data_IF_736897735015
#
_entry.id   IF_736897735015
#
_cell.length_a   1.000
_cell.length_b   1.000
_cell.length_c   1.000
_cell.angle_alpha   90.00
_cell.angle_beta   90.00
_cell.angle_gamma   90.00
#
_symmetry.space_group_name_H-M   'P 1'
#
loop_
_entity.id
_entity.type
_entity.pdbx_description
1 polymer ?
#
# COMPACT_ATOMS: atom_id res chain seq x y z
N UNK A 1 -17.75 -2.56 -1.26
CA UNK A 1 -17.69 -1.42 -0.93
C UNK A 1 -16.28 -0.60 -1.50
N UNK A 2 -16.88 0.21 -2.60
CA UNK A 2 -15.65 1.26 -3.65
C UNK A 2 -14.54 1.23 -2.96
N UNK A 3 -13.34 1.19 -3.46
CA UNK A 3 -12.33 1.68 -2.83
C UNK A 3 -11.96 2.98 -1.76
N UNK A 4 -12.50 4.28 -3.10
CA UNK A 4 -12.58 5.48 -2.53
C UNK A 4 -13.57 5.40 -1.16
N UNK A 5 -14.70 5.26 -1.28
CA UNK A 5 -15.71 5.04 0.27
C UNK A 5 -14.82 4.57 1.09
N UNK A 6 -13.86 3.55 0.98
CA UNK A 6 -13.57 2.80 2.02
C UNK A 6 -12.24 4.02 2.57
N UNK A 7 -11.66 4.50 2.03
CA UNK A 7 -10.64 5.71 2.42
C UNK A 7 -11.28 7.14 2.48
N UNK A 8 -12.51 7.70 2.33
CA UNK A 8 -12.72 8.65 2.96
C UNK A 8 -13.44 8.33 3.88
N UNK A 9 -13.91 6.88 4.76
CA UNK A 9 -14.43 6.33 6.06
C UNK A 9 -13.02 6.70 6.94
N UNK A 10 -11.93 5.81 6.25
CA UNK A 10 -10.59 6.24 7.14
C UNK A 10 -10.00 7.61 7.41
N UNK A 11 -9.86 8.54 6.31
CA UNK A 11 -9.16 9.04 6.57
C UNK A 11 -9.76 10.47 7.10
N UNK A 12 -11.24 10.49 6.49
CA UNK A 12 -12.23 11.99 6.73
C UNK A 12 -11.68 12.68 5.24
N UNK A 13 -10.88 12.51 4.98
CA UNK A 13 -10.39 13.14 3.73
C UNK A 13 -11.31 12.77 2.26
N UNK A 14 -11.59 13.38 1.34
CA UNK A 14 -12.26 12.81 0.18
C UNK A 14 -11.25 12.86 -0.87
N UNK A 15 -11.16 11.60 -2.03
CA UNK A 15 -10.62 11.28 -2.93
C UNK A 15 -11.52 11.36 -4.21
N UNK A 16 -10.54 11.05 -5.15
CA UNK A 16 -11.09 11.75 -6.44
C UNK A 16 -10.28 10.35 -6.80
N UNK A 17 -11.10 10.26 -8.80
CA UNK A 17 -10.12 9.23 -9.71
C UNK A 17 -8.64 9.93 -10.06
N UNK A 18 -8.53 11.02 -10.19
CA UNK A 18 -7.12 11.30 -10.01
C UNK A 18 -6.04 10.93 -8.90
N UNK A 19 -6.67 10.87 -7.64
CA UNK A 19 -6.00 10.35 -6.45
C UNK A 19 -5.58 8.41 -6.50
N UNK A 20 -6.58 8.00 -7.51
CA UNK A 20 -6.14 6.79 -8.05
C UNK A 20 -4.75 6.23 -8.78
N UNK A 21 -4.67 7.51 -9.36
CA UNK A 21 -3.66 7.69 -10.25
C UNK A 21 -2.59 8.15 -10.08
N UNK A 22 -2.43 8.68 -8.30
CA UNK A 22 -1.08 8.96 -8.12
C UNK A 22 0.03 7.61 -8.07
N UNK A 23 0.71 8.11 -8.38
CA UNK A 23 2.26 7.30 -8.31
C UNK A 23 3.45 7.94 -7.58
N UNK A 24 3.72 7.15 -7.26
CA UNK A 24 5.67 7.75 -6.54
C UNK A 24 6.62 6.70 -7.63
N UNK A 25 7.66 7.27 -8.21
CA UNK A 25 8.39 6.44 -8.39
C UNK A 25 9.58 7.02 -7.69
N UNK A 26 10.52 5.95 -7.44
CA UNK A 26 12.15 5.84 -6.39
C UNK A 26 12.98 5.77 -7.69
N UNK A 27 14.18 5.94 -7.57
CA UNK A 27 15.53 5.69 -8.24
C UNK A 27 16.51 4.81 -7.39
N UNK A 28 17.03 3.93 -7.41
CA UNK A 28 17.98 3.55 -6.60
C UNK A 28 18.96 3.18 -7.81
N UNK A 29 19.57 4.40 -8.21
CA UNK A 29 21.04 4.04 -9.27
C UNK A 29 21.82 2.85 -8.96
N UNK A 30 22.26 2.87 -7.64
CA UNK A 30 23.19 1.55 -6.69
C UNK A 30 22.77 0.44 -7.08
N UNK A 31 21.77 0.26 -7.34
CA UNK A 31 21.60 -1.06 -7.49
C UNK A 31 20.40 -1.39 -8.26
N UNK A 32 20.61 -0.78 -9.80
CA UNK A 32 20.13 -0.78 -10.74
C UNK A 32 18.53 -0.95 -11.06
N UNK A 33 18.11 -0.31 -10.10
CA UNK A 33 16.58 -0.25 -9.99
C UNK A 33 15.54 0.85 -9.37
N UNK A 34 14.34 0.66 -9.90
CA UNK A 34 13.13 1.50 -9.60
C UNK A 34 12.60 1.23 -8.70
N UNK A 35 11.75 1.79 -7.97
CA UNK A 35 10.51 1.26 -6.60
C UNK A 35 9.54 2.54 -7.50
N UNK A 36 8.43 1.65 -7.81
CA UNK A 36 7.22 2.59 -7.95
C UNK A 36 6.06 2.00 -6.65
N UNK A 37 5.51 3.13 -6.14
CA UNK A 37 4.33 3.28 -5.35
C UNK A 37 2.89 3.34 -5.64
N UNK A 38 2.40 2.82 -5.67
CA UNK A 38 0.83 3.48 -5.82
C UNK A 38 -0.57 3.04 -5.03
N UNK A 39 -1.61 3.14 -5.08
CA UNK A 39 -2.73 3.31 -4.45
C UNK A 39 -3.15 4.56 -3.11
N UNK A 40 -4.52 4.24 -2.78
CA UNK A 40 -4.98 5.44 -2.12
C UNK A 40 -4.25 5.10 -0.88
N UNK A 41 -3.41 4.23 -0.18
CA UNK A 41 -2.92 4.27 1.13
C UNK A 41 -1.50 5.21 0.81
N UNK A 42 -1.02 4.94 -0.36
CA UNK A 42 0.53 5.74 -0.44
C UNK A 42 1.06 7.30 -0.29
N UNK A 43 -1.10 7.90 -0.13
CA UNK A 43 -0.45 9.08 0.31
C UNK A 43 -1.20 9.58 1.53
N UNK A 44 -1.93 8.27 2.10
CA UNK A 44 -2.76 8.60 3.56
C UNK A 44 -1.98 8.44 4.56
N UNK A 45 -0.68 7.81 4.29
CA UNK A 45 0.11 7.10 5.05
C UNK A 45 1.63 7.44 5.11
N UNK A 46 2.33 7.97 6.40
CA UNK A 46 3.84 8.49 6.41
C UNK A 46 4.67 7.59 6.61
N UNK A 47 5.24 6.77 5.05
CA UNK A 47 6.06 5.51 5.34
C UNK A 47 7.16 6.23 4.14
N UNK A 48 8.57 5.73 4.83
CA UNK A 48 9.64 6.03 4.09
C UNK A 48 9.64 4.73 3.19
N UNK A 49 9.43 5.29 1.71
CA UNK A 49 9.54 4.32 0.72
C UNK A 49 11.15 3.96 0.55
N UNK A 50 11.95 4.95 1.33
CA UNK A 50 13.05 4.38 0.17
C UNK A 50 13.94 3.58 0.91
N UNK A 51 13.15 2.99 1.92
CA UNK A 51 14.16 1.60 2.70
C UNK A 51 14.39 0.60 1.64
N UNK A 52 16.10 0.29 1.99
CA UNK A 52 16.93 -0.78 1.28
C UNK A 52 15.95 -1.93 0.33
N UNK A 53 15.39 -2.37 1.67
CA UNK A 53 14.84 -3.88 1.05
C UNK A 53 13.21 -3.74 1.32
N UNK A 54 12.33 -4.56 0.20
CA UNK A 54 10.90 -5.00 0.38
C UNK A 54 10.77 -5.63 1.79
N UNK A 55 11.09 -6.48 2.02
CA UNK A 55 11.06 -7.32 3.29
C UNK A 55 11.39 -6.01 4.86
N UNK A 56 12.33 -5.34 4.99
CA UNK A 56 12.33 -3.85 5.43
C UNK A 56 10.80 -3.12 5.86
N UNK A 57 10.47 -2.68 4.02
CA UNK A 57 9.80 -1.72 4.11
C UNK A 57 7.98 -2.54 4.67
N UNK A 58 8.23 -3.65 3.80
CA UNK A 58 6.66 -4.26 4.09
C UNK A 58 6.70 -4.90 5.71
N UNK A 59 7.68 -4.47 7.04
CA UNK A 59 7.49 -4.28 8.58
C UNK A 59 6.89 -3.13 8.68
N UNK A 60 7.28 -1.43 8.38
CA UNK A 60 6.53 -0.81 8.19
C UNK A 60 5.16 -0.85 7.73
N UNK A 61 4.95 -1.34 6.47
CA UNK A 61 3.81 -1.75 6.17
C UNK A 61 2.77 -2.36 7.06
N UNK A 62 3.32 -3.17 7.76
CA UNK A 62 2.13 -4.10 8.19
C UNK A 62 1.82 -3.49 9.91
N UNK A 63 2.85 -2.62 9.81
CA UNK A 63 3.27 -2.12 11.14
C UNK A 63 1.81 -0.75 11.24
N UNK A 64 1.50 -0.26 9.79
CA UNK A 64 0.76 0.60 9.92
C UNK A 64 -1.07 0.29 9.09
N UNK A 65 -0.77 -0.74 8.91
CA UNK A 65 -1.94 -1.79 8.83
C UNK A 65 -2.62 -2.15 9.65
N UNK A 66 -1.94 -2.77 10.60
CA UNK A 66 -2.13 -2.95 12.08
C UNK A 66 -3.13 -1.97 12.70
N UNK A 67 -2.27 -0.71 12.52
CA UNK A 67 -2.93 0.70 13.02
C UNK A 67 -4.44 1.36 12.74
N UNK A 68 -4.21 0.95 11.20
CA UNK A 68 -5.15 1.18 10.30
C UNK A 68 -6.55 0.29 10.79
N UNK A 69 -6.72 -0.87 11.10
CA UNK A 69 -7.47 -2.18 11.07
C UNK A 69 -7.82 -1.41 12.67
N UNK A 70 -6.86 -1.01 13.41
CA UNK A 70 -7.88 -1.04 15.02
C UNK A 70 -8.37 0.30 14.84
N UNK A 71 -8.07 1.52 14.01
CA UNK A 71 -9.13 2.77 14.01
C UNK A 71 -9.99 2.64 13.34
N UNK A 72 -10.15 1.37 12.29
CA UNK A 72 -11.08 0.87 11.32
C UNK A 72 -11.94 -0.45 11.20
N UNK A 73 -12.11 -1.14 12.47
CA UNK A 73 -12.58 -2.20 11.93
C UNK A 73 -13.44 -3.03 10.74
N UNK A 74 -14.17 -1.72 11.10
CA UNK A 74 -15.49 -1.90 10.14
C UNK A 74 -14.76 -2.20 8.33
N UNK A 75 -13.72 -1.38 8.25
CA UNK A 75 -13.36 -2.21 6.67
C UNK A 75 -12.43 -2.88 6.65
N UNK A 76 -12.34 -4.40 7.84
CA UNK A 76 -11.51 -5.42 7.69
C UNK A 76 -12.58 -6.47 8.29
N UNK A 77 -13.75 -6.21 8.35
CA UNK A 77 -15.02 -7.39 8.78
C UNK A 77 -14.91 -8.67 7.43
N UNK A 78 -14.85 -9.94 8.25
CA UNK A 78 -15.34 -10.24 6.87
C UNK A 78 -14.00 -10.72 6.18
N UNK A 79 -12.88 -10.19 5.86
CA UNK A 79 -11.68 -9.65 4.65
C UNK A 79 -10.69 -10.63 6.05
N UNK A 80 -9.55 -11.31 5.40
CA UNK A 80 -8.70 -11.61 5.65
C UNK A 80 -7.45 -10.68 4.57
N UNK A 81 -7.34 -9.42 5.33
CA UNK A 81 -6.62 -8.48 4.58
C UNK A 81 -4.84 -8.41 5.50
N UNK A 82 -4.26 -8.70 4.62
CA UNK A 82 -2.57 -8.63 4.70
C UNK A 82 -1.51 -7.77 3.72
N UNK A 83 -0.67 -7.70 4.16
CA UNK A 83 0.36 -7.24 3.50
C UNK A 83 1.20 -9.10 2.65
N UNK A 84 0.76 -9.07 1.94
CA UNK A 84 1.62 -10.16 0.97
C UNK A 84 2.96 -9.30 0.37
N UNK A 85 4.01 -10.21 0.16
CA UNK A 85 5.39 -10.00 -0.23
C UNK A 85 5.65 -11.18 -1.40
N UNK A 86 6.11 -10.20 -2.55
CA UNK A 86 6.42 -11.50 -3.79
C UNK A 86 7.87 -11.07 -3.91
N UNK A 87 8.36 -11.53 -4.87
CA UNK A 87 9.83 -11.35 -5.33
C UNK A 87 10.39 -10.13 -5.63
N UNK A 88 9.26 -9.48 -5.94
CA UNK A 88 9.45 -7.62 -6.02
C UNK A 88 8.81 -6.93 -5.86
N UNK A 89 7.51 -7.53 -5.19
CA UNK A 89 6.60 -6.31 -4.95
C UNK A 89 5.61 -6.73 -3.89
N UNK A 90 5.18 -5.78 -3.35
CA UNK A 90 4.46 -5.90 -1.91
C UNK A 90 3.10 -5.05 -2.36
N UNK A 91 1.67 -6.52 -1.80
CA UNK A 91 0.78 -5.88 -1.93
C UNK A 91 -0.20 -5.85 -0.68
N UNK A 92 -0.94 -4.91 -0.59
CA UNK A 92 -2.56 -5.28 0.42
C UNK A 92 -3.38 -6.15 0.20
N UNK A 93 -3.62 -7.42 0.02
CA UNK A 93 -4.48 -8.05 -0.57
C UNK A 93 -5.63 -8.61 0.28
N UNK A 94 -6.30 -9.21 -0.03
CA UNK A 94 -7.30 -9.75 0.57
C UNK A 94 -7.24 -11.07 0.54
N UNK A 95 -6.95 -12.35 1.37
CA UNK A 95 -6.15 -13.28 1.11
C UNK A 95 -7.04 -14.44 0.90
N UNK A 96 -6.95 -15.51 -0.19
CA UNK A 96 -7.34 -16.38 -1.19
C UNK A 96 -8.63 -15.65 -2.43
N UNK A 97 -8.65 -13.69 -1.88
CA UNK A 97 -9.47 -12.91 -3.02
C UNK A 97 -8.43 -12.54 -4.06
N UNK A 98 -7.39 -12.20 -3.35
CA UNK A 98 -6.83 -10.94 -4.66
C UNK A 98 -6.47 -9.66 -3.78
N UNK A 99 -5.87 -8.66 -4.80
CA UNK A 99 -5.20 -7.51 -4.29
C UNK A 99 -6.65 -6.85 -3.87
N UNK A 100 -6.19 -5.63 -2.99
CA UNK A 100 -6.93 -4.65 -2.54
C UNK A 100 -6.83 -3.12 -3.03
N UNK A 101 -5.97 -3.10 -3.89
CA UNK A 101 -5.51 -2.08 -4.48
C UNK A 101 -5.02 -0.72 -3.99
N UNK A 102 -5.53 -1.07 -2.52
CA UNK A 102 -5.10 -0.10 -1.39
C UNK A 102 -3.22 0.47 -1.07
N UNK A 103 -2.40 -0.73 -1.48
CA UNK A 103 -1.01 -0.22 -1.66
C UNK A 103 -0.21 -1.35 -1.89
N UNK A 104 0.52 -0.70 -3.36
CA UNK A 104 1.16 -1.74 -4.54
C UNK A 104 2.39 -0.83 -4.48
N UNK A 105 3.79 -1.76 -4.19
CA UNK A 105 5.15 -1.60 -3.94
C UNK A 105 5.87 -2.32 -5.04
N UNK A 106 6.07 -2.11 -6.05
CA UNK A 106 7.05 -2.56 -6.91
C UNK A 106 8.64 -2.46 -7.50
N UNK A 107 9.35 -3.13 -7.22
CA UNK A 107 11.22 -2.69 -7.39
C UNK A 107 10.73 -3.55 -8.80
N UNK A 108 11.49 -2.72 -10.16
CA UNK A 108 11.89 -2.88 -11.38
C UNK A 108 13.65 -2.99 -11.90
N UNK A 109 14.08 -3.84 -12.41
CA UNK A 109 15.18 -3.67 -12.52
C UNK A 109 15.51 -2.74 -13.93
N UNK A 110 16.77 -1.92 -13.92
CA UNK A 110 16.93 -1.07 -14.91
C UNK A 110 17.86 -1.45 -15.40
#
# INVERSE_FOLDING_TARGET
MPIIEVFEKLTGRKFSDADLLHTKVLAFPAEGKKRVVYGLLAEAIDIDYSQKSLSELGEQIRLALSHIERLAPKAFVGQNIRLYEGGNHLDIINDGVGSMGWLIVEDHLT
#
